data_IF_254872079232
#
_entry.id   IF_254872079232
#
_cell.length_a   1.000
_cell.length_b   1.000
_cell.length_c   1.000
_cell.angle_alpha   90.00
_cell.angle_beta   90.00
_cell.angle_gamma   90.00
#
_symmetry.space_group_name_H-M   'P 1'
#
loop_
_entity.id
_entity.type
_entity.pdbx_description
1 polymer ?
#
# COMPACT_ATOMS: atom_id res chain seq x y z
N UNK A 1 -27.21 6.13 6.30
CA UNK A 1 -26.29 6.10 5.24
C UNK A 1 -25.15 7.03 5.45
N UNK A 2 -24.19 6.40 5.33
CA UNK A 2 -22.98 7.24 5.49
C UNK A 2 -21.94 7.18 4.60
N UNK A 3 -20.87 8.75 4.36
CA UNK A 3 -20.32 8.92 3.72
C UNK A 3 -18.77 8.49 4.24
N UNK A 4 -17.86 7.98 3.15
CA UNK A 4 -16.36 8.57 4.01
C UNK A 4 -15.43 9.33 2.62
N UNK A 5 -14.80 10.35 2.91
CA UNK A 5 -14.56 11.02 2.45
C UNK A 5 -12.92 10.85 1.99
N UNK A 6 -12.46 10.89 0.94
CA UNK A 6 -10.87 10.71 0.46
C UNK A 6 -10.73 11.84 -0.22
N UNK A 7 -9.42 12.40 0.00
CA UNK A 7 -8.50 13.79 0.01
C UNK A 7 -7.12 13.05 -0.49
N UNK A 8 -6.44 13.86 -1.27
CA UNK A 8 -5.22 13.94 -1.04
C UNK A 8 -4.22 13.64 0.19
N UNK A 9 -4.77 14.18 1.47
CA UNK A 9 -4.45 13.89 2.51
C UNK A 9 -4.19 12.47 3.17
N UNK A 10 -4.82 11.32 2.16
CA UNK A 10 -5.37 10.08 2.53
C UNK A 10 -4.50 9.55 1.44
N UNK A 11 -3.94 9.72 0.62
CA UNK A 11 -2.83 9.70 -0.84
C UNK A 11 -3.34 9.33 -2.05
N UNK A 12 -4.47 10.40 -1.99
CA UNK A 12 -5.13 10.17 -3.12
C UNK A 12 -4.22 11.50 -4.03
N UNK A 13 -4.21 10.62 -5.32
CA UNK A 13 -3.00 11.90 -5.92
C UNK A 13 -3.63 13.29 -6.33
N UNK A 14 -4.90 13.69 -6.29
CA UNK A 14 -5.41 14.90 -6.19
C UNK A 14 -6.96 15.17 -5.83
N UNK A 15 -7.35 16.13 -5.11
CA UNK A 15 -9.04 16.09 -4.53
C UNK A 15 -9.44 16.44 -5.64
N UNK A 16 -9.05 16.90 -7.31
CA UNK A 16 -10.14 16.70 -8.41
C UNK A 16 -9.90 16.01 -9.55
N UNK A 17 -11.19 15.58 -9.11
CA UNK A 17 -11.13 13.80 -9.75
C UNK A 17 -11.95 14.23 -10.73
N UNK A 18 -11.65 13.37 -12.23
CA UNK A 18 -12.13 13.34 -13.22
C UNK A 18 -13.20 12.51 -14.23
N UNK A 19 -12.33 10.74 -13.56
CA UNK A 19 -12.85 9.53 -14.25
C UNK A 19 -12.48 8.62 -12.77
N UNK A 20 -13.55 7.82 -12.75
CA UNK A 20 -13.60 6.55 -12.25
C UNK A 20 -13.89 5.81 -13.31
N UNK A 21 -13.22 4.05 -12.41
CA UNK A 21 -13.36 2.86 -12.98
C UNK A 21 -12.86 1.92 -12.35
N UNK A 22 -14.11 0.72 -11.83
CA UNK A 22 -13.55 0.03 -10.95
C UNK A 22 -12.89 -1.42 -11.91
N UNK A 23 -11.48 -1.71 -11.53
CA UNK A 23 -11.45 -3.31 -12.39
C UNK A 23 -11.78 -4.29 -12.15
N UNK A 24 -11.46 -5.47 -12.64
CA UNK A 24 -12.10 -6.90 -12.55
C UNK A 24 -11.75 -7.01 -10.87
N UNK A 25 -10.66 -6.82 -10.65
CA UNK A 25 -9.85 -7.35 -9.02
C UNK A 25 -10.77 -6.48 -8.37
N UNK A 26 -11.52 -5.51 -7.90
CA UNK A 26 -12.44 -4.40 -7.21
C UNK A 26 -11.47 -3.50 -6.85
N UNK A 27 -10.46 -3.27 -7.37
CA UNK A 27 -9.91 -1.79 -7.32
C UNK A 27 -10.45 -0.61 -8.00
N UNK A 28 -10.57 0.47 -7.41
CA UNK A 28 -10.86 1.50 -7.82
C UNK A 28 -9.78 2.25 -8.65
N UNK A 29 -9.45 2.49 -9.89
CA UNK A 29 -9.03 3.52 -10.67
C UNK A 29 -9.38 5.16 -10.52
N UNK A 30 -8.44 5.92 -10.10
CA UNK A 30 -8.74 7.23 -10.31
C UNK A 30 -8.57 8.30 -10.81
N UNK A 31 -8.57 8.95 -12.22
CA UNK A 31 -8.17 9.86 -12.61
C UNK A 31 -8.69 11.38 -12.50
N UNK A 32 -7.09 11.66 -12.59
CA UNK A 32 -7.32 12.95 -11.58
C UNK A 32 -6.60 14.29 -12.19
N UNK A 33 -7.18 15.61 -12.28
CA UNK A 33 -6.69 17.05 -12.55
C UNK A 33 -5.57 16.93 -12.10
N UNK A 34 -4.16 16.73 -12.78
CA UNK A 34 -2.69 17.27 -12.50
C UNK A 34 -1.82 16.43 -11.29
N UNK A 35 -3.15 15.44 -10.81
CA UNK A 35 -2.67 14.58 -10.03
C UNK A 35 -2.18 12.76 -10.48
N UNK A 36 -2.18 13.19 -11.88
CA UNK A 36 -2.24 11.45 -13.08
C UNK A 36 -3.41 10.69 -12.21
N UNK A 37 -3.12 9.76 -12.22
CA UNK A 37 -4.04 8.15 -11.42
C UNK A 37 -3.73 7.74 -10.26
N UNK A 38 -4.57 7.58 -9.37
CA UNK A 38 -4.27 6.55 -8.28
C UNK A 38 -5.05 5.40 -8.86
N UNK A 39 -4.38 4.15 -7.66
CA UNK A 39 -5.36 2.89 -7.76
C UNK A 39 -5.69 2.96 -6.00
N UNK A 40 -6.99 2.36 -5.89
CA UNK A 40 -7.19 2.48 -4.33
C UNK A 40 -7.48 0.94 -4.24
N UNK A 41 -7.32 0.22 -3.67
CA UNK A 41 -7.43 -1.60 -3.54
C UNK A 41 -8.44 -1.91 -1.98
N UNK A 42 -9.10 -1.57 -1.55
CA UNK A 42 -9.68 -1.11 -0.70
C UNK A 42 -9.27 -0.36 1.21
N UNK A 43 -7.35 -0.46 0.93
CA UNK A 43 -6.79 0.01 2.26
C UNK A 43 -6.14 1.11 1.72
N UNK A 44 -4.80 1.22 0.68
CA UNK A 44 -4.33 2.11 0.27
C UNK A 44 -4.38 2.68 -1.41
N UNK A 45 -3.95 3.97 -1.47
CA UNK A 45 -4.01 4.66 -2.84
C UNK A 45 -2.31 4.31 -3.18
N UNK A 46 -2.26 3.89 -4.44
CA UNK A 46 -1.19 3.68 -5.16
C UNK A 46 -1.30 5.15 -6.53
N UNK A 47 -0.14 5.53 -6.52
CA UNK A 47 -0.52 7.22 -7.93
C UNK A 47 1.02 6.57 -8.46
N UNK A 48 0.01 6.76 -9.56
CA UNK A 48 1.25 6.91 -10.93
C UNK A 48 1.14 8.33 -11.53
N UNK A 49 2.22 9.04 -11.84
CA UNK A 49 2.33 10.50 -12.42
C UNK A 49 3.44 10.08 -14.02
N UNK A 50 3.30 11.07 -14.90
CA UNK A 50 3.70 11.26 -15.77
C UNK A 50 5.49 10.94 -15.27
N UNK A 51 6.47 10.66 -14.36
CA UNK A 51 7.59 10.89 -14.26
C UNK A 51 7.54 8.98 -14.36
N UNK A 52 6.49 8.73 -13.90
CA UNK A 52 6.55 7.00 -13.68
C UNK A 52 5.75 6.48 -15.32
N UNK A 53 5.96 7.02 -16.02
CA UNK A 53 5.08 6.49 -17.59
C UNK A 53 3.65 7.07 -18.30
N UNK A 54 2.80 7.46 -17.09
CA UNK A 54 1.96 8.65 -17.36
C UNK A 54 2.16 9.30 -18.57
N UNK A 55 1.28 9.40 -20.04
CA UNK A 55 1.76 10.65 -20.69
C UNK A 55 1.37 11.96 -20.11
N UNK A 56 0.62 11.77 -19.66
CA UNK A 56 0.29 13.34 -18.75
C UNK A 56 -0.52 12.86 -17.28
N UNK A 57 -0.25 13.84 -16.55
CA UNK A 57 -1.05 14.22 -15.42
C UNK A 57 -2.32 14.42 -15.35
N UNK A 58 -3.09 15.06 -16.33
CA UNK A 58 -4.68 15.52 -16.55
C UNK A 58 -5.17 14.10 -17.52
N UNK A 59 -6.15 13.25 -16.72
CA UNK A 59 -6.83 11.94 -16.62
C UNK A 59 -7.92 11.95 -17.14
N UNK A 60 -8.33 12.02 -18.13
CA UNK A 60 -9.81 12.26 -18.81
C UNK A 60 -10.58 11.11 -18.63
N UNK A 61 -9.91 9.97 -18.78
CA UNK A 61 -10.93 8.79 -19.25
C UNK A 61 -9.98 7.50 -18.69
N UNK A 62 -10.94 6.29 -17.75
CA UNK A 62 -10.16 5.43 -17.70
C UNK A 62 -11.14 4.14 -17.96
N UNK A 63 -10.33 2.99 -18.84
CA UNK A 63 -11.66 1.81 -19.04
C UNK A 63 -10.46 0.87 -19.31
N UNK A 64 -11.06 -0.60 -18.77
CA UNK A 64 -10.72 -1.86 -19.00
C UNK A 64 -10.91 -2.54 -19.53
N UNK A 65 -9.92 -3.25 -20.68
CA UNK A 65 -10.06 -4.28 -21.93
C UNK A 65 -10.51 -5.61 -20.91
N UNK A 66 -10.71 -6.84 -22.20
CA UNK A 66 -10.91 -8.60 -21.56
C UNK A 66 -9.60 -8.74 -21.21
N UNK A 67 -8.83 -8.58 -21.57
CA UNK A 67 -7.18 -9.20 -20.88
C UNK A 67 -6.21 -8.21 -19.69
N UNK A 68 -7.49 -7.74 -19.62
CA UNK A 68 -7.12 -7.40 -18.02
C UNK A 68 -5.97 -5.72 -18.35
N UNK A 69 -5.88 -5.32 -19.66
CA UNK A 69 -5.14 -3.67 -19.49
C UNK A 69 -5.74 -2.73 -19.20
N UNK A 70 -5.08 -1.77 -18.44
CA UNK A 70 -5.88 -0.57 -18.28
C UNK A 70 -5.63 0.26 -19.35
N UNK A 71 -6.46 0.90 -19.83
CA UNK A 71 -6.18 2.28 -20.77
C UNK A 71 -6.62 3.47 -20.28
N UNK A 72 -5.76 4.55 -20.40
CA UNK A 72 -5.62 5.79 -19.94
C UNK A 72 -5.78 6.82 -20.94
N UNK A 73 -6.98 7.60 -20.91
CA UNK A 73 -6.87 8.43 -21.68
C UNK A 73 -6.77 9.94 -21.12
N UNK A 74 -5.67 10.70 -21.04
CA UNK A 74 -5.03 12.08 -20.75
C UNK A 74 -4.99 13.00 -21.97
N UNK A 75 -4.44 14.07 -21.58
CA UNK A 75 -4.20 15.13 -22.63
C UNK A 75 -2.78 15.34 -23.16
N UNK A 76 -1.87 14.15 -22.77
CA UNK A 76 -0.88 13.87 -23.62
C UNK A 76 -0.77 12.48 -24.29
N UNK A 77 -2.33 12.06 -24.66
CA UNK A 77 -2.66 10.71 -25.36
C UNK A 77 -2.62 9.93 -24.48
N UNK A 78 -2.40 8.55 -24.96
CA UNK A 78 -3.38 7.01 -24.22
C UNK A 78 -2.34 5.93 -24.09
N UNK A 79 -2.01 5.89 -23.01
CA UNK A 79 -1.58 4.67 -22.17
C UNK A 79 -2.13 3.16 -22.16
N UNK A 80 -1.45 2.25 -22.39
CA UNK A 80 -1.78 0.95 -21.80
C UNK A 80 -0.81 0.56 -20.34
N UNK A 81 -1.56 0.35 -19.77
CA UNK A 81 -1.09 -0.23 -18.17
C UNK A 81 -1.46 -1.45 -18.24
N UNK A 82 -0.22 -2.72 -18.23
CA UNK A 82 -1.14 -4.12 -17.84
C UNK A 82 -0.31 -4.14 -15.93
N UNK A 83 -1.39 -4.04 -15.51
CA UNK A 83 -0.70 -4.59 -13.94
C UNK A 83 -0.73 -6.10 -13.34
N UNK A 84 0.87 -5.99 -13.15
CA UNK A 84 1.69 -7.47 -12.78
C UNK A 84 0.81 -7.90 -11.68
N UNK A 85 0.42 -8.80 -11.64
CA UNK A 85 -0.14 -9.74 -10.77
C UNK A 85 0.58 -10.17 -9.10
N UNK A 86 1.86 -9.82 -9.23
CA UNK A 86 2.61 -10.19 -8.03
C UNK A 86 2.87 -8.65 -7.45
N UNK A 87 2.53 -8.97 -5.97
CA UNK A 87 2.90 -8.31 -4.69
C UNK A 87 4.35 -8.02 -4.98
N UNK A 88 5.12 -7.12 -4.63
CA UNK A 88 6.54 -7.53 -4.15
C UNK A 88 6.77 -8.30 -3.01
N UNK A 89 7.90 -9.27 -3.25
CA UNK A 89 7.83 -9.77 -1.88
C UNK A 89 8.24 -9.30 -0.68
N UNK A 90 7.48 -9.41 0.40
CA UNK A 90 7.74 -8.61 1.51
C UNK A 90 8.43 -9.99 2.69
N UNK A 91 9.38 -9.19 3.60
CA UNK A 91 10.50 -10.18 4.54
C UNK A 91 10.06 -9.41 5.69
N UNK A 92 10.20 -10.28 6.84
CA UNK A 92 10.85 -9.80 7.73
C UNK A 92 12.50 -9.55 8.02
N UNK A 93 12.82 -8.51 8.23
CA UNK A 93 14.30 -7.89 8.18
C UNK A 93 14.98 -8.52 9.72
N UNK A 94 13.96 -7.74 10.37
CA UNK A 94 15.01 -7.80 11.85
C UNK A 94 13.57 -7.99 12.90
N UNK A 95 13.78 -8.93 14.25
CA UNK A 95 12.93 -8.19 15.41
C UNK A 95 13.73 -7.89 16.50
N UNK A 96 13.03 -6.66 17.20
CA UNK A 96 13.94 -6.32 18.12
C UNK A 96 13.25 -6.43 19.52
N UNK A 97 13.89 -6.77 20.25
CA UNK A 97 13.56 -6.42 22.25
C UNK A 97 14.98 -6.36 22.81
N UNK A 98 14.96 -6.93 23.93
CA UNK A 98 16.13 -5.78 24.13
C UNK A 98 18.01 -6.21 23.51
N UNK A 99 17.78 -7.02 22.50
CA UNK A 99 18.22 -7.54 21.69
C UNK A 99 18.14 -7.64 20.25
N UNK A 100 18.58 -7.44 19.41
CA UNK A 100 18.62 -8.10 17.50
C UNK A 100 18.29 -9.64 17.50
N UNK A 101 17.74 -10.10 17.24
CA UNK A 101 17.06 -11.22 17.07
C UNK A 101 17.69 -12.04 15.31
N UNK A 102 17.19 -10.72 14.25
CA UNK A 102 17.40 -11.34 12.84
C UNK A 102 15.98 -11.68 12.36
N UNK A 103 15.67 -12.17 11.55
CA UNK A 103 14.90 -12.41 10.61
C UNK A 103 14.35 -13.57 11.33
N UNK A 104 13.49 -14.20 12.15
CA UNK A 104 12.86 -15.20 12.93
C UNK A 104 11.62 -15.21 12.32
N UNK A 105 11.20 -16.75 12.33
CA UNK A 105 9.56 -16.75 12.39
C UNK A 105 9.18 -17.45 13.09
N UNK A 106 9.21 -17.46 14.78
CA UNK A 106 9.19 -17.58 15.96
C UNK A 106 10.29 -17.32 16.83
N UNK A 107 9.49 -16.02 17.93
CA UNK A 107 10.50 -15.47 18.94
C UNK A 107 9.56 -15.82 19.62
N UNK A 108 10.35 -16.25 21.39
CA UNK A 108 9.46 -16.13 22.31
C UNK A 108 10.39 -15.04 23.36
N UNK A 109 9.48 -14.55 23.61
CA UNK A 109 10.36 -13.49 24.74
C UNK A 109 9.25 -13.46 26.20
N UNK A 110 10.68 -12.95 26.97
CA UNK A 110 9.83 -13.31 28.70
C UNK A 110 8.91 -12.29 29.08
N UNK A 111 8.24 -12.22 29.62
CA UNK A 111 7.68 -11.65 30.67
C UNK A 111 7.85 -10.00 30.79
N UNK A 112 9.41 -10.03 31.74
CA UNK A 112 9.82 -8.58 31.63
C UNK A 112 10.34 -7.70 30.47
N UNK A 113 9.61 -8.83 29.13
CA UNK A 113 10.02 -7.90 27.71
C UNK A 113 8.41 -6.39 27.60
N UNK A 114 8.93 -5.37 27.34
CA UNK A 114 7.87 -4.68 27.51
C UNK A 114 7.89 -3.56 26.03
N UNK A 115 8.94 -4.28 24.97
CA UNK A 115 9.43 -3.83 24.07
C UNK A 115 9.75 -4.72 23.01
N UNK A 116 9.15 -4.63 21.98
CA UNK A 116 9.07 -5.05 20.66
C UNK A 116 8.88 -4.67 19.43
N UNK A 117 9.94 -4.84 18.70
CA UNK A 117 9.84 -3.87 17.04
C UNK A 117 10.07 -4.90 16.26
N UNK A 118 9.30 -4.46 15.10
CA UNK A 118 9.62 -6.05 13.65
C UNK A 118 10.18 -4.60 12.39
N UNK A 119 11.05 -4.88 11.57
CA UNK A 119 11.50 -3.87 10.68
C UNK A 119 11.30 -5.39 9.50
N UNK A 120 10.94 -4.46 8.50
CA UNK A 120 10.22 -5.27 7.02
C UNK A 120 10.58 -4.39 5.90
N UNK A 121 11.06 -5.66 4.85
CA UNK A 121 11.43 -4.49 3.56
C UNK A 121 10.67 -5.85 2.20
N UNK A 122 10.03 -4.61 1.13
CA UNK A 122 9.46 -5.36 0.55
C UNK A 122 10.76 -4.74 -0.34
N UNK A 123 10.97 -5.84 -1.46
CA UNK A 123 11.30 -5.57 -2.60
C UNK A 123 10.82 -5.76 -4.00
N UNK A 124 10.95 -4.03 -4.37
CA UNK A 124 10.32 -3.63 -5.94
C UNK A 124 11.17 -2.95 -6.64
N UNK A 125 11.68 -3.55 -8.06
CA UNK A 125 12.74 -2.35 -8.63
C UNK A 125 11.74 -1.40 -9.88
N UNK A 126 10.10 -1.67 -9.44
CA UNK A 126 9.69 -0.36 -10.10
C UNK A 126 8.46 0.47 -9.39
N UNK A 127 9.23 0.61 -7.91
CA UNK A 127 8.18 1.58 -7.29
C UNK A 127 9.36 1.96 -6.25
N UNK A 128 9.59 3.77 -6.14
CA UNK A 128 10.64 4.15 -5.29
C UNK A 128 10.07 3.92 -3.82
N UNK A 129 11.41 3.54 -2.58
CA UNK A 129 11.03 3.11 -1.66
C UNK A 129 10.36 4.07 -0.72
N UNK A 130 9.92 5.16 -1.02
CA UNK A 130 9.00 6.43 -0.76
C UNK A 130 7.88 6.38 -0.85
N UNK A 131 7.24 5.64 -1.76
CA UNK A 131 6.39 5.17 -2.33
C UNK A 131 5.69 3.92 -2.34
N UNK A 132 6.53 3.63 -0.97
CA UNK A 132 5.98 2.21 -0.84
C UNK A 132 5.02 2.46 0.26
N UNK A 133 3.75 1.63 0.58
CA UNK A 133 3.02 1.70 1.82
C UNK A 133 2.71 -0.13 2.18
N UNK A 134 2.68 -0.48 3.41
CA UNK A 134 2.95 -1.76 3.63
C UNK A 134 1.38 -1.62 4.73
N UNK A 135 0.83 -3.00 4.50
CA UNK A 135 -0.19 -3.23 5.53
C UNK A 135 0.58 -3.82 6.22
N UNK A 136 0.10 -4.02 7.69
CA UNK A 136 0.31 -4.90 9.09
C UNK A 136 -1.26 -5.29 9.73
N UNK A 137 -0.96 -6.07 10.29
CA UNK A 137 -1.28 -6.42 11.76
C UNK A 137 -0.98 -6.98 12.67
N UNK A 138 -1.22 -7.42 13.83
CA UNK A 138 -0.69 -8.14 15.02
C UNK A 138 -2.31 -9.36 15.60
N UNK A 139 -2.33 -10.15 15.00
CA UNK A 139 -3.12 -10.84 15.13
C UNK A 139 -3.19 -11.25 16.52
N UNK A 140 -4.18 -11.35 17.80
CA UNK A 140 -4.05 -11.48 18.94
C UNK A 140 -3.95 -10.13 19.99
N UNK A 141 -4.00 -8.70 18.99
CA UNK A 141 -4.03 -7.49 19.53
C UNK A 141 -4.66 -6.73 18.88
N UNK A 142 -4.83 -6.32 17.41
CA UNK A 142 -5.80 -6.21 16.72
C UNK A 142 -5.39 -6.68 15.31
N UNK A 143 -6.89 -7.02 14.75
CA UNK A 143 -6.97 -7.66 13.56
C UNK A 143 -7.04 -7.28 12.65
N UNK A 144 -7.78 -5.74 12.51
CA UNK A 144 -7.85 -4.52 11.70
C UNK A 144 -6.39 -4.73 10.77
N UNK A 145 -6.24 -4.28 9.70
CA UNK A 145 -5.39 -3.90 9.07
C UNK A 145 -5.08 -2.45 9.52
N UNK A 146 -3.51 -2.07 9.21
CA UNK A 146 -2.55 -0.98 9.56
C UNK A 146 -2.00 -0.34 8.33
N UNK A 147 -2.55 0.89 8.01
CA UNK A 147 -1.46 1.11 6.78
C UNK A 147 -0.20 2.06 7.19
N UNK A 148 0.76 1.95 6.80
CA UNK A 148 2.14 2.70 7.06
C UNK A 148 3.43 2.81 6.00
N UNK A 149 3.79 3.89 6.02
CA UNK A 149 5.15 3.97 4.47
C UNK A 149 6.61 3.52 5.31
N UNK A 150 6.29 3.45 6.82
CA UNK A 150 7.52 3.28 7.40
C UNK A 150 8.12 1.33 7.47
N UNK A 151 9.02 1.20 7.61
CA UNK A 151 9.63 -0.16 7.54
C UNK A 151 9.78 -0.86 8.78
N UNK A 152 9.30 -0.37 10.03
CA UNK A 152 9.20 -0.43 11.32
C UNK A 152 8.10 -0.31 11.87
N UNK A 153 7.62 -1.34 12.83
CA UNK A 153 6.06 -1.24 14.05
C UNK A 153 6.93 -1.53 14.90
N UNK A 154 6.38 -0.70 15.83
CA UNK A 154 6.89 -0.86 17.28
C UNK A 154 5.79 -1.13 18.08
N UNK A 155 5.85 -2.39 18.85
CA UNK A 155 4.73 -2.37 20.20
C UNK A 155 5.42 -2.13 21.78
N UNK A 156 4.92 -1.21 22.72
CA UNK A 156 5.00 -1.65 23.92
C UNK A 156 4.03 -1.77 24.71
N UNK A 157 4.57 -2.76 26.30
CA UNK A 157 3.39 -3.19 27.19
C UNK A 157 2.33 -4.06 26.67
N UNK A 158 2.87 -5.22 25.59
CA UNK A 158 2.08 -6.58 24.69
C UNK A 158 1.54 -6.94 26.36
N UNK A 159 0.21 -7.44 26.44
CA UNK A 159 -0.25 -8.18 27.18
C UNK A 159 0.56 -9.70 26.76
N UNK A 160 0.43 -10.27 28.15
CA UNK A 160 0.73 -11.91 27.99
C UNK A 160 -0.04 -12.74 26.92
N UNK A 161 0.52 -13.19 26.14
CA UNK A 161 -0.14 -13.81 25.01
C UNK A 161 0.48 -14.71 23.96
N UNK A 162 -0.02 -14.74 22.86
CA UNK A 162 0.71 -15.65 21.48
C UNK A 162 -0.21 -14.38 20.43
N UNK A 163 0.75 -13.94 19.40
CA UNK A 163 0.53 -12.66 19.00
C UNK A 163 1.04 -13.44 17.67
N UNK A 164 0.16 -13.22 16.20
CA UNK A 164 0.71 -13.38 14.77
C UNK A 164 0.99 -11.97 14.01
N UNK A 165 2.33 -11.64 13.48
CA UNK A 165 2.32 -10.33 13.01
C UNK A 165 2.56 -10.40 11.50
N UNK A 166 1.72 -9.90 10.38
CA UNK A 166 1.46 -10.41 9.00
C UNK A 166 1.48 -8.47 8.59
N UNK A 167 2.13 -8.95 7.60
CA UNK A 167 2.77 -7.89 6.20
C UNK A 167 2.26 -8.34 5.41
#
# INVERSE_FOLDING_TARGET
VSFHNFSARDGLASDIVRCLMEDRRGHIWIGTWGGGISRYDGLVFQSLLRRDGVAHNVVAALTQDRDGTVWIGSEGGLNAYSPRSNAPPIRIVDVLSDKRHGPVDRLMLPRTQDFVALEFAGRNYHTRPEQMAYVYRLVGLQDEWTVTREHRVEYTGLPLGQYKFEV
#
